data_IF_416623167644
#
_entry.id   IF_416623167644
#
_cell.length_a   1.000
_cell.length_b   1.000
_cell.length_c   1.000
_cell.angle_alpha   90.00
_cell.angle_beta   90.00
_cell.angle_gamma   90.00
#
_symmetry.space_group_name_H-M   'P 1'
#
loop_
_entity.id
_entity.type
_entity.pdbx_description
1 polymer ?
#
# COMPACT_ATOMS: atom_id res chain seq x y z
N UNK A 1 -20.46 -19.93 19.87
CA UNK A 1 -19.38 -19.36 18.97
C UNK A 1 -18.44 -20.07 18.88
N UNK A 2 -18.01 -20.77 17.38
CA UNK A 2 -17.06 -21.53 16.96
C UNK A 2 -15.76 -21.14 17.27
N UNK A 3 -14.84 -21.90 17.85
CA UNK A 3 -13.60 -21.26 19.10
C UNK A 3 -12.58 -20.87 17.63
N UNK A 4 -12.79 -19.30 17.23
CA UNK A 4 -11.56 -18.90 16.22
C UNK A 4 -10.47 -19.61 15.04
N UNK A 5 -12.07 -19.42 14.32
CA UNK A 5 -11.76 -19.36 12.57
C UNK A 5 -10.28 -17.80 12.40
N UNK A 6 -9.22 -18.37 11.81
CA UNK A 6 -8.30 -17.57 11.71
C UNK A 6 -8.95 -16.33 10.42
N UNK A 7 -8.43 -15.59 10.70
CA UNK A 7 -9.22 -14.13 9.73
C UNK A 7 -8.99 -14.82 8.73
N UNK A 8 -7.83 -15.38 8.06
CA UNK A 8 -7.35 -15.89 7.20
C UNK A 8 -7.73 -17.22 6.16
N UNK A 9 -8.78 -17.75 6.95
CA UNK A 9 -8.97 -18.82 6.82
C UNK A 9 -9.44 -19.35 5.34
N UNK A 10 -10.28 -18.82 4.74
CA UNK A 10 -10.37 -18.52 3.61
C UNK A 10 -9.72 -18.71 2.54
N UNK A 11 -8.59 -18.15 2.45
CA UNK A 11 -7.23 -18.11 1.74
C UNK A 11 -6.84 -19.65 2.02
N UNK A 12 -6.26 -19.85 3.70
CA UNK A 12 -5.72 -20.56 4.21
C UNK A 12 -6.33 -22.66 3.33
N UNK A 13 -7.80 -22.56 3.00
CA UNK A 13 -8.24 -23.34 2.48
C UNK A 13 -8.60 -23.45 1.10
N UNK A 14 -7.82 -22.35 0.05
CA UNK A 14 -8.06 -22.35 -0.94
C UNK A 14 -6.36 -23.22 -2.21
N UNK A 15 -6.67 -23.99 -3.06
CA UNK A 15 -5.48 -23.94 -3.58
C UNK A 15 -4.35 -23.91 -3.80
N UNK A 16 -4.88 -22.32 -4.53
CA UNK A 16 -3.85 -21.53 -5.26
C UNK A 16 -3.53 -20.90 -3.93
N UNK A 17 -4.09 -20.92 -3.04
CA UNK A 17 -2.63 -20.04 -1.86
C UNK A 17 -2.72 -20.72 -0.49
N UNK A 18 -3.21 -21.10 -0.22
CA UNK A 18 -3.19 -22.18 0.69
C UNK A 18 -2.93 -21.50 2.35
N UNK A 19 -2.26 -22.32 3.12
CA UNK A 19 -1.37 -21.74 4.18
C UNK A 19 -0.13 -21.18 3.96
N UNK A 20 0.67 -22.06 3.32
CA UNK A 20 2.09 -21.41 2.65
C UNK A 20 1.97 -19.87 2.01
N UNK A 21 1.07 -19.41 1.38
CA UNK A 21 0.98 -18.57 0.33
C UNK A 21 0.23 -17.62 1.36
N UNK A 22 -0.53 -17.77 2.61
CA UNK A 22 -0.74 -17.12 3.29
C UNK A 22 0.30 -16.64 4.02
N UNK A 23 1.68 -17.75 4.42
CA UNK A 23 2.46 -17.10 4.98
C UNK A 23 3.21 -16.20 4.16
N UNK A 24 3.47 -16.09 2.87
CA UNK A 24 4.34 -15.33 1.78
C UNK A 24 3.85 -14.22 2.33
N UNK A 25 2.28 -14.17 2.12
CA UNK A 25 1.71 -12.73 2.04
C UNK A 25 2.29 -12.19 3.56
N UNK A 26 2.06 -13.18 4.52
CA UNK A 26 2.55 -11.94 5.98
C UNK A 26 3.89 -11.91 6.37
N UNK A 27 4.71 -12.89 5.44
CA UNK A 27 6.44 -12.14 5.59
C UNK A 27 6.33 -10.67 3.98
N UNK A 28 5.60 -10.71 2.90
CA UNK A 28 5.61 -9.68 2.09
C UNK A 28 5.92 -8.40 2.77
N UNK A 29 6.82 -7.49 1.88
CA UNK A 29 6.75 -5.97 1.95
C UNK A 29 6.42 -5.54 1.19
N UNK A 30 5.54 -4.56 0.93
CA UNK A 30 4.73 -3.58 -0.49
C UNK A 30 5.17 -2.39 -0.37
N UNK A 31 5.82 -1.90 -1.39
CA UNK A 31 5.53 -0.34 -1.34
C UNK A 31 4.85 -0.01 -2.62
N UNK A 32 4.08 1.17 -1.43
CA UNK A 32 2.67 1.82 -2.60
C UNK A 32 3.05 3.50 -3.17
N UNK A 33 3.31 3.91 -3.97
CA UNK A 33 3.47 5.19 -4.34
C UNK A 33 1.94 5.76 -4.87
N UNK A 34 1.51 6.75 -4.31
CA UNK A 34 0.43 7.05 -4.25
C UNK A 34 -0.82 6.60 -3.09
N UNK A 35 -1.91 7.35 -2.52
CA UNK A 35 -2.72 6.49 -2.12
C UNK A 35 -4.24 7.95 -2.13
N UNK A 36 -3.99 8.09 -3.25
CA UNK A 36 -5.31 8.66 -3.87
C UNK A 36 -6.28 7.95 -4.12
N UNK A 37 -7.45 8.09 -5.09
CA UNK A 37 -8.40 6.97 -5.42
C UNK A 37 -8.03 6.03 -5.71
N UNK A 38 -6.54 5.15 -6.66
CA UNK A 38 -5.95 4.29 -7.14
C UNK A 38 -5.49 3.93 -5.96
N UNK A 39 -4.93 4.00 -5.09
CA UNK A 39 -4.23 3.96 -4.49
C UNK A 39 -5.20 2.95 -2.98
N UNK A 40 -6.04 3.83 -2.99
CA UNK A 40 -6.59 3.39 -1.30
C UNK A 40 -7.17 1.90 -1.61
N UNK A 41 -8.20 1.93 -2.72
CA UNK A 41 -8.63 0.03 -2.95
C UNK A 41 -7.31 -0.70 -2.89
N UNK A 42 -6.31 -0.26 -3.68
CA UNK A 42 -4.69 -1.25 -3.60
C UNK A 42 -4.66 -1.23 -1.98
N UNK A 43 -4.53 -0.60 -1.43
CA UNK A 43 -3.63 -0.52 0.36
C UNK A 43 -4.81 -1.54 0.87
N UNK A 44 -6.34 -1.22 0.90
CA UNK A 44 -7.14 -1.70 1.54
C UNK A 44 -7.12 -3.41 1.28
N UNK A 45 -7.00 -3.78 0.44
CA UNK A 45 -6.65 -5.32 -0.16
C UNK A 45 -5.68 -5.53 -0.01
N UNK A 46 -4.37 -5.00 -0.08
CA UNK A 46 -3.37 -5.88 0.47
C UNK A 46 -3.30 -5.58 1.89
N UNK A 47 -4.30 -4.82 3.37
CA UNK A 47 -4.29 -5.14 4.63
C UNK A 47 -5.54 -5.92 4.77
N UNK A 48 -6.01 -6.07 3.69
CA UNK A 48 -7.34 -7.24 4.15
C UNK A 48 -6.89 -8.69 3.67
N UNK A 49 -5.70 -8.97 2.98
CA UNK A 49 -5.58 -10.40 3.08
C UNK A 49 -4.09 -10.35 3.30
N UNK A 50 -3.80 -9.54 4.36
CA UNK A 50 -2.83 -9.79 5.20
C UNK A 50 -1.13 -9.90 4.95
N UNK A 51 -1.09 -8.80 3.79
CA UNK A 51 0.09 -8.54 4.02
C UNK A 51 0.86 -7.69 4.89
N UNK A 52 2.19 -8.32 5.53
CA UNK A 52 3.32 -8.30 6.77
C UNK A 52 3.66 -6.99 6.85
N UNK A 53 4.08 -5.87 5.47
CA UNK A 53 3.95 -4.38 5.43
C UNK A 53 3.67 -4.00 4.74
N UNK A 54 3.09 -2.49 4.43
CA UNK A 54 2.62 -1.86 3.24
C UNK A 54 3.29 -0.77 4.13
N UNK A 55 4.48 -0.20 2.92
CA UNK A 55 4.32 2.07 3.04
C UNK A 55 4.01 2.58 1.99
N UNK A 56 3.26 3.41 2.45
CA UNK A 56 2.47 4.03 2.20
C UNK A 56 3.39 5.31 1.65
N UNK A 57 3.60 5.56 0.83
CA UNK A 57 4.13 7.18 -0.18
C UNK A 57 3.17 8.31 -0.68
N UNK A 58 2.65 9.29 -0.37
CA UNK A 58 1.99 10.09 -0.25
C UNK A 58 2.30 11.29 -0.07
N UNK A 59 2.04 12.57 -0.50
CA UNK A 59 2.49 13.87 0.34
C UNK A 59 1.67 14.59 0.22
N UNK A 60 0.34 14.39 -0.37
CA UNK A 60 -1.25 15.24 0.36
C UNK A 60 -1.52 14.88 1.23
N UNK A 61 -2.70 16.07 1.07
CA UNK A 61 -3.66 16.26 2.12
C UNK A 61 -4.83 15.74 1.47
N UNK A 62 -5.61 15.41 3.16
CA UNK A 62 -7.42 15.15 2.60
C UNK A 62 -7.83 16.67 2.35
N UNK A 63 -8.43 15.86 0.74
CA UNK A 63 -9.26 17.42 0.43
C UNK A 63 -10.91 17.22 -0.09
N UNK A 64 -11.54 17.79 0.07
CA UNK A 64 -13.06 17.65 -0.34
C UNK A 64 -13.39 17.32 -1.49
N UNK A 65 -12.66 17.82 -2.30
CA UNK A 65 -12.35 17.57 -3.52
C UNK A 65 -12.13 15.98 -4.47
N UNK A 66 -11.49 15.17 -3.76
CA UNK A 66 -11.14 14.14 -3.19
C UNK A 66 -12.28 12.81 -2.39
N UNK A 67 -13.02 13.25 -2.23
CA UNK A 67 -13.78 12.48 -1.05
C UNK A 67 -14.62 11.79 -1.57
N UNK A 68 -15.22 12.06 -3.12
CA UNK A 68 -15.94 11.31 -4.14
C UNK A 68 -15.01 10.05 -4.86
N UNK A 69 -13.95 9.84 -4.44
CA UNK A 69 -12.92 8.94 -5.15
C UNK A 69 -11.65 8.20 -4.07
N UNK A 70 -11.73 8.99 -3.16
CA UNK A 70 -11.28 8.68 -2.02
C UNK A 70 -11.42 7.94 -0.41
N UNK A 71 -12.34 6.93 -0.79
CA UNK A 71 -13.42 6.28 0.15
C UNK A 71 -13.04 6.03 1.68
N UNK A 72 -11.95 5.32 1.80
CA UNK A 72 -11.30 5.83 3.64
C UNK A 72 -11.16 6.89 3.83
N UNK A 73 -11.10 8.44 3.30
CA UNK A 73 -11.13 9.33 3.98
C UNK A 73 -12.57 10.19 4.20
N UNK A 74 -12.53 11.00 5.51
CA UNK A 74 -13.87 11.66 5.72
C UNK A 74 -13.92 13.00 5.74
N UNK A 75 -14.96 13.82 6.20
CA UNK A 75 -14.99 15.39 5.98
C UNK A 75 -14.26 15.25 7.40
N UNK A 76 -14.24 14.78 8.39
CA UNK A 76 -13.60 15.52 9.80
C UNK A 76 -12.27 14.66 9.38
N UNK A 77 -11.49 14.35 8.16
CA UNK A 77 -10.22 14.36 8.02
C UNK A 77 -9.58 15.33 7.23
N UNK A 78 -10.24 16.38 6.69
CA UNK A 78 -9.58 17.30 5.92
C UNK A 78 -8.40 17.93 6.68
N UNK A 79 -7.83 18.00 5.38
CA UNK A 79 -6.28 18.80 5.79
C UNK A 79 -5.45 17.85 6.33
N UNK A 80 -5.76 16.40 7.14
CA UNK A 80 -4.66 15.44 7.17
C UNK A 80 -3.84 15.11 6.12
N UNK A 81 -2.83 14.40 6.84
CA UNK A 81 -1.95 14.35 5.65
C UNK A 81 -2.88 12.66 4.91
N UNK A 82 -2.59 12.49 3.94
CA UNK A 82 -3.38 11.15 2.93
C UNK A 82 -2.48 9.69 4.14
N UNK A 83 -1.49 10.29 3.93
CA UNK A 83 -0.83 8.59 4.72
C UNK A 83 -1.13 8.04 5.90
N UNK A 84 -1.46 9.55 7.00
CA UNK A 84 -1.75 8.98 8.20
C UNK A 84 -2.79 8.63 8.18
N UNK A 85 -3.77 9.34 7.65
CA UNK A 85 -5.20 8.77 7.63
C UNK A 85 -5.07 7.56 6.93
N UNK A 86 -4.60 6.82 6.01
CA UNK A 86 -4.71 5.13 5.75
C UNK A 86 -3.67 4.29 6.00
N UNK A 87 -2.94 4.97 7.21
CA UNK A 87 -2.02 3.98 7.87
C UNK A 87 -2.82 3.71 8.66
N UNK A 88 -4.04 4.78 9.68
CA UNK A 88 -4.94 4.41 10.80
C UNK A 88 -5.54 3.71 10.25
N UNK A 89 -6.03 3.55 8.99
CA UNK A 89 -7.28 2.92 8.16
C UNK A 89 -6.83 1.51 8.20
N UNK A 90 -5.65 1.29 7.93
CA UNK A 90 -5.14 -0.49 7.44
C UNK A 90 -5.21 -0.65 9.36
N UNK A 91 -4.39 0.02 10.20
CA UNK A 91 -4.77 -0.45 11.64
C UNK A 91 -5.83 -1.09 12.05
N UNK A 92 -7.03 -0.18 11.99
CA UNK A 92 -8.17 -0.27 11.89
C UNK A 92 -8.73 -1.63 11.29
N UNK A 93 -8.13 -2.16 10.14
CA UNK A 93 -8.73 -3.13 9.41
C UNK A 93 -8.27 -4.52 9.59
N UNK A 94 -7.05 -4.55 9.88
CA UNK A 94 -5.88 -5.61 10.15
C UNK A 94 -4.56 -5.08 11.58
N UNK A 95 -4.87 -5.75 12.55
CA UNK A 95 -3.58 -5.82 13.61
C UNK A 95 -2.38 -5.91 13.14
N UNK A 96 -2.70 -7.05 12.22
CA UNK A 96 -1.64 -7.78 11.47
C UNK A 96 -0.31 -7.59 10.79
N UNK A 97 -0.75 -6.42 10.24
CA UNK A 97 -0.37 -5.68 8.96
C UNK A 97 0.33 -4.30 9.70
N UNK A 98 1.57 -3.93 9.10
CA UNK A 98 2.19 -3.05 9.71
C UNK A 98 2.12 -1.71 8.36
N UNK A 99 1.45 -0.66 8.62
CA UNK A 99 1.73 0.27 7.69
C UNK A 99 2.54 1.27 8.64
N UNK A 100 3.63 1.48 7.46
CA UNK A 100 4.88 2.57 7.17
C UNK A 100 4.26 4.13 6.45
N UNK A 101 4.38 4.89 6.96
CA UNK A 101 4.16 6.10 6.69
C UNK A 101 5.88 6.71 5.63
N UNK A 102 5.46 7.19 4.26
CA UNK A 102 6.31 8.49 4.06
C UNK A 102 5.73 9.32 3.24
N UNK A 103 5.90 10.75 4.03
CA UNK A 103 4.83 11.65 4.20
C UNK A 103 5.20 12.60 2.91
N UNK A 104 6.52 12.59 2.10
CA UNK A 104 7.00 13.25 1.32
C UNK A 104 7.58 13.25 -0.12
N UNK A 105 8.13 14.02 -0.98
CA UNK A 105 8.15 13.33 -2.71
C UNK A 105 9.35 12.66 -2.47
N UNK A 106 9.33 11.77 -3.09
CA UNK A 106 10.43 10.97 -3.87
C UNK A 106 11.38 11.72 -4.44
N UNK A 107 12.72 11.52 -4.09
CA UNK A 107 13.77 12.07 -4.95
C UNK A 107 14.02 11.09 -5.80
N UNK A 108 15.20 11.00 -6.55
CA UNK A 108 16.33 10.01 -7.44
C UNK A 108 17.11 9.38 -6.13
N UNK A 109 17.48 9.85 -5.04
CA UNK A 109 18.21 9.67 -4.17
C UNK A 109 17.25 8.74 -2.93
N UNK A 110 16.13 9.40 -2.11
CA UNK A 110 15.34 8.36 -1.77
C UNK A 110 14.59 7.32 -2.04
N UNK A 111 14.34 7.38 -3.26
CA UNK A 111 13.78 6.60 -3.81
C UNK A 111 14.45 4.71 -4.09
N UNK A 112 15.24 5.32 -4.57
CA UNK A 112 16.58 4.13 -4.55
C UNK A 112 16.32 3.18 -2.95
N UNK A 113 16.93 4.30 -2.27
CA UNK A 113 17.02 3.64 -0.69
C UNK A 113 15.55 3.16 -0.18
N UNK A 114 14.94 3.83 -0.60
CA UNK A 114 12.83 3.44 0.27
C UNK A 114 12.88 2.13 -0.55
N UNK A 115 13.13 1.95 -1.87
CA UNK A 115 12.44 1.01 -2.51
C UNK A 115 13.50 -0.65 -2.04
N UNK A 116 14.73 -0.39 -1.92
CA UNK A 116 15.32 -1.84 -1.70
C UNK A 116 14.67 -2.94 -0.60
N UNK A 117 14.10 -2.19 -0.03
CA UNK A 117 13.72 -2.82 1.60
C UNK A 117 12.25 -3.39 0.95
N UNK A 118 11.98 -3.54 -0.19
CA UNK A 118 10.44 -4.36 -0.13
C UNK A 118 10.65 -4.95 -1.23
N UNK A 119 9.71 -6.06 -1.32
CA UNK A 119 9.69 -7.23 -2.24
C UNK A 119 8.83 -6.44 -3.58
N UNK A 120 7.86 -6.09 -3.48
CA UNK A 120 7.04 -5.20 -4.57
C UNK A 120 6.79 -3.88 -4.24
N UNK A 121 6.70 -3.15 -5.32
CA UNK A 121 6.64 -1.42 -5.53
C UNK A 121 5.34 -1.97 -6.55
N UNK A 122 4.30 -0.82 -5.62
CA UNK A 122 3.35 -0.66 -6.62
C UNK A 122 3.01 0.97 -6.98
N UNK A 123 2.99 1.27 -8.19
CA UNK A 123 3.01 2.58 -8.87
C UNK A 123 1.50 2.82 -9.26
N UNK A 124 1.26 4.00 -8.42
CA UNK A 124 -0.14 4.27 -8.96
C UNK A 124 -0.47 6.12 -8.67
N UNK A 125 1.17 6.67 -9.40
CA UNK A 125 1.58 8.77 -9.29
C UNK A 125 0.45 8.67 -10.23
N UNK A 126 0.09 9.91 -10.46
CA UNK A 126 -0.58 10.00 -11.37
C UNK A 126 0.45 11.28 -12.49
N UNK A 127 1.47 11.50 -12.29
CA UNK A 127 2.35 12.18 -12.71
C UNK A 127 3.81 11.63 -13.62
N UNK A 128 4.04 11.76 -14.45
CA UNK A 128 5.32 10.87 -15.64
C UNK A 128 6.67 11.27 -14.48
N UNK A 129 6.84 12.34 -13.92
CA UNK A 129 8.51 12.35 -13.36
C UNK A 129 8.37 11.23 -12.38
N UNK A 130 7.41 10.86 -11.08
CA UNK A 130 7.14 9.91 -10.73
C UNK A 130 7.47 8.60 -11.13
N UNK A 131 6.90 9.01 -11.94
CA UNK A 131 6.72 6.84 -13.16
C UNK A 131 7.66 6.60 -13.51
N UNK A 132 8.77 7.60 -13.52
CA UNK A 132 9.80 7.35 -14.43
C UNK A 132 11.07 7.14 -13.61
N UNK A 133 10.90 7.76 -12.33
CA UNK A 133 11.74 7.81 -11.05
C UNK A 133 11.63 6.27 -10.57
N UNK A 134 10.14 5.73 -10.17
CA UNK A 134 10.16 4.62 -9.92
C UNK A 134 10.67 3.07 -10.62
N UNK A 135 10.25 3.91 -12.00
CA UNK A 135 10.81 2.68 -12.91
C UNK A 135 12.52 2.43 -12.89
N UNK A 136 12.63 3.57 -12.66
CA UNK A 136 14.12 3.42 -12.78
C UNK A 136 14.73 3.23 -11.65
N UNK A 137 14.58 3.37 -10.34
CA UNK A 137 14.83 3.04 -9.36
C UNK A 137 14.48 1.42 -8.80
N UNK A 138 13.50 0.61 -9.32
CA UNK A 138 13.40 -0.57 -9.26
C UNK A 138 14.13 -1.39 -10.70
N UNK A 139 14.58 -0.71 -11.50
CA UNK A 139 15.49 -1.44 -12.51
C UNK A 139 16.99 -1.24 -12.06
N UNK A 140 16.86 -0.49 -11.17
CA UNK A 140 18.34 -0.45 -10.30
C UNK A 140 18.51 -1.69 -9.00
N UNK A 141 17.40 -1.59 -8.52
CA UNK A 141 17.07 -2.58 -7.02
C UNK A 141 17.09 -4.22 -7.85
N UNK A 142 16.61 -4.48 -9.16
CA UNK A 142 16.54 -5.43 -9.66
C UNK A 142 14.57 -5.88 -8.71
N UNK A 143 13.72 -4.97 -8.66
CA UNK A 143 12.85 -4.73 -8.17
C UNK A 143 11.77 -5.18 -9.13
N UNK A 144 10.34 -5.69 -9.19
CA UNK A 144 8.96 -6.13 -9.35
C UNK A 144 7.75 -4.84 -9.09
N UNK A 145 7.94 -3.79 -10.48
CA UNK A 145 6.86 -2.89 -10.12
C UNK A 145 5.56 -3.13 -11.05
N UNK A 146 4.99 -2.50 -10.59
CA UNK A 146 3.52 -2.36 -11.30
C UNK A 146 3.21 -1.17 -11.68
N UNK A 147 3.13 -0.64 -12.88
CA UNK A 147 2.71 0.83 -13.23
C UNK A 147 1.25 0.42 -13.76
N UNK A 148 0.37 1.82 -13.32
CA UNK A 148 -0.72 1.86 -13.95
C UNK A 148 -0.04 2.76 -15.70
N UNK A 149 -0.38 1.55 -16.43
CA UNK A 149 -0.45 1.93 -18.00
C UNK A 149 -1.58 2.88 -18.10
N UNK A 150 -1.39 4.11 -18.86
CA UNK A 150 -2.06 4.93 -19.85
C UNK A 150 -1.40 5.25 -21.16
#
# INVERSE_FOLDING_TARGET
MNPTLSRYSRHELSAEVGVSGQNKLRSARVLRVGAGGLGLPVISYLAAVGIGTIRIVDYERVDITNLQRQMIHTESSIGELITVNAANYVSRLSSAVQANLYSERLSEVSGIETMRNYDIVIDGSDNFSTRYLVSDACAAALLFVLVKNR
#
